data_IF_248714867836
#
_entry.id   IF_248714867836
#
_cell.length_a   1.000
_cell.length_b   1.000
_cell.length_c   1.000
_cell.angle_alpha   90.00
_cell.angle_beta   90.00
_cell.angle_gamma   90.00
#
_symmetry.space_group_name_H-M   'P 1'
#
loop_
_entity.id
_entity.type
_entity.pdbx_description
1 polymer ?
#
# COMPACT_ATOMS: atom_id res chain seq x y z
N UNK A 1 -3.38 13.12 -9.47
CA UNK A 1 -3.20 12.22 -9.21
C UNK A 1 -2.04 11.72 -10.19
N UNK A 2 -1.14 10.91 -10.16
CA UNK A 2 -0.12 10.35 -10.45
C UNK A 2 0.22 9.17 -9.96
N UNK A 3 0.26 8.24 -11.46
CA UNK A 3 0.39 6.88 -11.13
C UNK A 3 1.56 6.20 -12.26
N UNK A 4 2.41 5.86 -11.71
CA UNK A 4 4.01 4.75 -11.88
C UNK A 4 3.40 3.72 -12.76
N UNK A 5 4.71 2.89 -13.14
CA UNK A 5 4.64 1.88 -14.11
C UNK A 5 4.54 0.58 -13.52
N UNK A 6 3.04 0.20 -14.46
CA UNK A 6 2.71 -1.44 -14.11
C UNK A 6 2.04 -1.45 -12.71
N UNK A 7 1.60 -0.17 -12.08
CA UNK A 7 0.35 -0.25 -11.30
C UNK A 7 -1.29 -1.57 -12.07
N UNK A 8 -1.54 -2.25 -11.27
CA UNK A 8 -3.01 -2.50 -11.32
C UNK A 8 -3.90 -2.10 -10.61
N UNK A 9 -5.07 -1.42 -11.11
CA UNK A 9 -6.04 -0.83 -10.61
C UNK A 9 -7.00 -1.66 -11.12
N UNK A 10 -8.15 -2.05 -10.13
CA UNK A 10 -9.01 -3.18 -10.35
C UNK A 10 -10.20 -2.13 -10.58
N UNK A 11 -11.41 -2.90 -11.22
CA UNK A 11 -13.21 -2.33 -11.11
C UNK A 11 -13.20 -1.79 -10.15
N UNK A 12 -13.68 0.25 -10.58
CA UNK A 12 -14.39 0.55 -8.95
C UNK A 12 -13.43 1.09 -8.38
N UNK A 13 -12.39 1.62 -8.42
CA UNK A 13 -11.33 2.00 -7.64
C UNK A 13 -11.34 2.95 -7.37
N UNK A 14 -11.39 4.30 -6.63
CA UNK A 14 -11.43 6.16 -6.73
C UNK A 14 -10.10 6.16 -5.50
N UNK A 15 -9.42 7.18 -6.80
CA UNK A 15 -8.51 7.97 -6.10
C UNK A 15 -8.82 8.77 -5.79
N UNK A 16 -8.46 9.68 -4.67
CA UNK A 16 -8.32 11.22 -4.73
C UNK A 16 -7.35 11.89 -4.70
N UNK A 17 -7.61 13.36 -5.48
CA UNK A 17 -7.18 14.12 -5.46
C UNK A 17 -5.14 14.16 -5.12
N UNK A 18 -4.15 14.69 -5.48
CA UNK A 18 -2.78 14.76 -5.58
C UNK A 18 -2.25 13.16 -4.70
N UNK A 19 -2.95 12.35 -4.60
CA UNK A 19 -2.67 10.86 -4.39
C UNK A 19 -1.56 10.44 -5.37
N UNK A 20 -0.48 9.72 -4.91
CA UNK A 20 0.61 9.43 -5.83
C UNK A 20 0.70 7.67 -5.53
N UNK A 21 0.97 7.11 -6.74
CA UNK A 21 0.94 5.78 -6.70
C UNK A 21 2.38 5.23 -7.29
N UNK A 22 3.36 4.70 -6.22
CA UNK A 22 4.70 4.16 -6.95
C UNK A 22 4.94 2.74 -7.70
N UNK A 23 5.35 2.59 -8.72
CA UNK A 23 5.45 1.28 -9.86
C UNK A 23 5.01 -0.13 -8.88
N UNK A 24 4.48 -0.52 -9.91
CA UNK A 24 4.01 -2.13 -9.56
C UNK A 24 2.52 -2.41 -8.13
N UNK A 25 2.06 -1.53 -7.40
CA UNK A 25 1.12 -1.01 -7.18
C UNK A 25 -0.14 -2.06 -7.61
N UNK A 26 -0.71 -2.76 -6.56
CA UNK A 26 -1.86 -3.53 -7.00
C UNK A 26 -2.63 -3.37 -6.29
N UNK A 27 -4.11 -3.28 -6.94
CA UNK A 27 -5.03 -2.39 -6.17
C UNK A 27 -6.71 -3.05 -6.20
N UNK A 28 -7.29 -3.96 -5.26
CA UNK A 28 -8.50 -4.94 -5.44
C UNK A 28 -9.29 -3.96 -5.81
N UNK A 29 -10.74 -4.57 -6.34
CA UNK A 29 -12.08 -3.85 -6.74
C UNK A 29 -12.52 -2.75 -5.57
N UNK A 30 -13.41 -1.65 -6.05
CA UNK A 30 -13.64 -1.65 -5.08
C UNK A 30 -13.09 -0.35 -3.68
N UNK A 31 -11.81 -0.23 -3.99
CA UNK A 31 -11.13 0.16 -3.20
C UNK A 31 -11.22 2.13 -3.12
N UNK A 32 -11.21 2.64 -2.14
CA UNK A 32 -11.30 4.11 -2.15
C UNK A 32 -10.10 4.61 -1.28
N UNK A 33 -9.16 5.14 -1.95
CA UNK A 33 -8.25 6.15 -1.66
C UNK A 33 -8.54 7.89 -1.38
N UNK A 34 -7.62 7.73 -0.35
CA UNK A 34 -8.77 9.18 0.05
C UNK A 34 -7.56 10.45 -0.58
N UNK A 35 -7.41 11.78 -0.17
CA UNK A 35 -6.29 12.83 -1.12
C UNK A 35 -4.82 12.88 -0.45
N UNK A 36 -4.20 13.31 -0.96
CA UNK A 36 -2.74 13.49 -0.32
C UNK A 36 -2.25 12.07 -0.39
N UNK A 37 -2.47 11.14 -0.56
CA UNK A 37 -1.74 9.65 -0.19
C UNK A 37 -0.56 9.53 -0.97
N UNK A 38 0.00 8.41 -0.13
CA UNK A 38 1.33 8.08 -1.23
C UNK A 38 1.53 6.77 -0.82
N UNK A 39 1.34 6.00 -1.93
CA UNK A 39 1.16 4.78 -2.02
C UNK A 39 2.26 4.57 -2.98
N UNK A 40 3.08 3.14 -1.44
CA UNK A 40 5.18 3.13 -1.41
C UNK A 40 4.79 2.12 -2.92
N UNK A 41 5.72 1.45 -3.44
CA UNK A 41 6.13 0.91 -4.80
C UNK A 41 5.93 -0.95 -4.32
N UNK A 42 5.63 -1.99 -4.86
CA UNK A 42 4.85 -3.05 -5.21
C UNK A 42 3.96 -3.12 -4.16
N UNK A 43 3.08 -1.95 -3.18
CA UNK A 43 2.23 -2.52 -2.25
C UNK A 43 1.14 -2.85 -3.02
N UNK A 44 0.24 -4.05 -2.01
CA UNK A 44 -0.78 -5.03 -2.21
C UNK A 44 -1.78 -4.26 -1.49
N UNK A 45 -2.63 -4.06 -2.04
CA UNK A 45 -3.98 -3.02 -1.51
C UNK A 45 -5.45 -3.94 -1.36
N UNK A 46 -6.11 -4.66 -0.51
CA UNK A 46 -7.46 -5.25 -0.52
C UNK A 46 -8.50 -3.96 -1.06
N UNK A 47 -9.39 -5.03 -1.53
CA UNK A 47 -10.63 -4.36 -2.07
C UNK A 47 -11.67 -4.04 -1.03
N UNK A 48 -12.84 -3.20 -1.69
CA UNK A 48 -13.92 -3.23 -0.89
C UNK A 48 -13.76 -2.83 0.73
N UNK A 49 -12.73 -1.36 0.72
CA UNK A 49 -12.49 -0.91 1.95
C UNK A 49 -12.02 0.94 1.71
N UNK A 50 -11.61 1.79 2.38
CA UNK A 50 -11.25 2.61 2.47
C UNK A 50 -9.71 2.97 2.69
N UNK A 51 -9.06 4.07 2.51
CA UNK A 51 -7.86 4.48 3.05
C UNK A 51 -8.49 6.24 3.03
N UNK A 52 -8.14 6.63 4.23
CA UNK A 52 -8.26 8.23 4.70
C UNK A 52 -7.70 9.23 4.40
N UNK A 53 -7.22 10.11 3.83
CA UNK A 53 -6.96 11.29 3.57
C UNK A 53 -5.59 11.46 4.16
N UNK A 54 -4.62 11.46 3.54
CA UNK A 54 -2.93 11.55 4.13
C UNK A 54 -2.24 10.73 4.77
N UNK A 55 -2.32 9.32 4.14
CA UNK A 55 -1.97 8.00 4.33
C UNK A 55 -0.72 7.83 3.50
N UNK A 56 0.48 7.42 4.16
CA UNK A 56 1.34 7.15 3.42
C UNK A 56 1.88 5.45 4.08
N UNK A 57 1.69 4.79 2.67
CA UNK A 57 1.84 3.62 2.45
C UNK A 57 3.39 2.90 2.23
N UNK A 58 4.52 2.68 2.75
CA UNK A 58 5.76 2.39 2.55
C UNK A 58 5.50 1.50 1.57
N UNK A 59 6.74 1.24 1.01
CA UNK A 59 6.94 -0.25 -0.17
C UNK A 59 6.91 -1.21 0.22
N UNK A 60 7.02 -2.07 -0.78
CA UNK A 60 5.99 -3.30 -0.48
C UNK A 60 5.03 -3.43 1.00
N UNK A 61 4.31 -2.47 0.88
CA UNK A 61 2.94 -2.94 1.79
C UNK A 61 1.75 -3.78 1.80
N UNK A 62 1.54 -4.59 2.48
CA UNK A 62 0.21 -4.91 2.45
C UNK A 62 -1.20 -4.69 3.46
N UNK A 63 -1.66 -3.94 2.46
CA UNK A 63 -2.74 -3.41 3.18
C UNK A 63 -4.22 -4.15 2.96
N UNK A 64 -4.49 -4.75 4.51
CA UNK A 64 -6.07 -5.87 4.56
C UNK A 64 -6.77 -5.11 5.57
N UNK A 65 -6.83 -4.18 5.71
CA UNK A 65 -7.78 -3.64 6.73
C UNK A 65 -7.97 -2.03 6.59
N UNK A 66 -9.26 -1.81 6.48
CA UNK A 66 -9.39 0.00 6.33
C UNK A 66 -7.83 1.12 7.37
N UNK A 67 -7.96 2.17 6.87
CA UNK A 67 -7.46 2.92 7.65
C UNK A 67 -7.80 4.29 7.30
N UNK A 68 -8.60 4.09 8.68
CA UNK A 68 -9.12 5.71 9.21
C UNK A 68 -8.07 6.39 10.09
N UNK A 69 -6.92 6.70 10.30
CA UNK A 69 -6.48 8.09 10.60
C UNK A 69 -5.38 7.97 9.63
N UNK A 70 -5.16 9.46 9.83
CA UNK A 70 -3.56 9.52 8.75
C UNK A 70 -2.18 9.35 9.51
N UNK A 71 -1.29 9.05 8.92
CA UNK A 71 -0.14 8.39 9.16
C UNK A 71 0.63 8.07 8.25
N UNK A 72 2.20 6.99 8.64
CA UNK A 72 2.86 6.26 7.84
C UNK A 72 2.60 4.61 8.12
N UNK A 73 2.44 3.92 7.24
CA UNK A 73 1.95 2.99 7.61
C UNK A 73 3.24 1.31 6.99
N UNK A 74 4.21 1.33 7.73
CA UNK A 74 5.64 0.51 7.16
C UNK A 74 5.25 -1.10 6.95
N UNK A 75 6.20 -1.29 5.99
CA UNK A 75 6.17 -2.97 5.46
C UNK A 75 6.70 -3.81 7.39
N UNK A 76 6.05 -4.85 7.23
CA UNK A 76 6.47 -5.44 8.72
C UNK A 76 7.99 -6.14 8.62
N UNK A 77 8.61 -6.73 7.70
CA UNK A 77 9.68 -7.36 7.51
C UNK A 77 10.51 -6.62 6.40
N UNK A 78 12.06 -6.93 7.04
CA UNK A 78 13.01 -6.21 5.46
C UNK A 78 13.89 -7.28 5.06
N UNK A 79 14.05 -7.16 4.12
CA UNK A 79 15.07 -7.95 3.71
C UNK A 79 16.47 -8.62 4.71
N UNK A 80 16.80 -9.58 4.67
CA UNK A 80 17.86 -10.24 5.99
C UNK A 80 18.69 -10.69 5.34
N UNK A 81 20.05 -10.97 6.01
CA UNK A 81 21.28 -11.40 5.45
C UNK A 81 21.17 -12.99 5.28
N UNK A 82 21.42 -14.09 4.05
CA UNK A 82 21.23 -15.00 4.31
C UNK A 82 21.87 -16.15 5.00
N UNK A 83 23.04 -15.48 5.70
CA UNK A 83 23.65 -16.03 6.69
C UNK A 83 23.32 -15.24 8.17
N UNK A 84 22.67 -14.34 8.44
CA UNK A 84 22.17 -14.46 9.89
C UNK A 84 21.46 -15.78 10.62
N UNK A 85 22.02 -16.46 11.24
CA UNK A 85 21.69 -17.31 11.71
C UNK A 85 19.73 -17.48 12.15
N UNK A 86 19.43 -18.09 11.59
CA UNK A 86 17.65 -17.15 11.25
C UNK A 86 17.02 -18.73 12.03
N UNK A 87 16.34 -17.09 13.14
CA UNK A 87 15.15 -17.86 13.66
C UNK A 87 14.12 -16.32 13.46
N UNK A 88 13.34 -16.55 12.02
CA UNK A 88 12.62 -15.37 11.61
C UNK A 88 11.08 -16.46 12.23
N UNK A 89 10.21 -16.18 13.34
CA UNK A 89 9.17 -15.65 13.52
C UNK A 89 8.97 -17.49 14.51
N UNK A 90 9.35 -17.23 15.38
CA UNK A 90 8.60 -18.46 16.62
C UNK A 90 6.88 -17.74 16.94
N UNK A 91 5.83 -18.40 17.02
CA UNK A 91 4.65 -18.60 17.09
C UNK A 91 4.43 -17.89 18.55
#
# INVERSE_FOLDING_TARGET
MIIDNQCQIAHNVVIGDNTAVAGGVIMAGSLKIGRYCMIGGASVINGHMEICDKVTVTGMGMVMRPITEPGVYPQAFRCNPTKSGAKPLHW
#
